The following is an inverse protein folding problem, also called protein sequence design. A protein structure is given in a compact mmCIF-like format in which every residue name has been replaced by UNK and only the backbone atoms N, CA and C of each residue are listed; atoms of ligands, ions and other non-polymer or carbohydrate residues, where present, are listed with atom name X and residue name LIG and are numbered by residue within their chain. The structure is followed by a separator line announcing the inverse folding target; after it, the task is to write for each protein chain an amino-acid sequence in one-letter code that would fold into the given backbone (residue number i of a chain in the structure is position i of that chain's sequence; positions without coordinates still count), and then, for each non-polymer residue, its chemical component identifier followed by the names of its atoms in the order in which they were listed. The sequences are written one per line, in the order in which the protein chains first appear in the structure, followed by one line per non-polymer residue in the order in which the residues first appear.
data_IF_629629072744
#
_entry.id   IF_629629072744
#
_cell.length_a   1.000
_cell.length_b   1.000
_cell.length_c   1.000
_cell.angle_alpha   90.00
_cell.angle_beta   90.00
_cell.angle_gamma   90.00
#
_symmetry.space_group_name_H-M   'P 1'
#
loop_
_entity.id
_entity.type
_entity.pdbx_description
1 polymer ?
#
# COMPACT_ATOMS: atom_id res chain seq x y z
N UNK A 1 -16.80 35.85 -20.17
CA UNK A 1 -17.08 34.94 -20.95
C UNK A 1 -16.18 33.60 -21.04
N UNK A 2 -16.48 32.51 -20.35
CA UNK A 2 -15.50 31.65 -19.79
C UNK A 2 -15.95 30.56 -20.85
N UNK A 3 -14.67 30.19 -21.76
CA UNK A 3 -14.74 29.32 -22.32
C UNK A 3 -14.52 27.63 -21.73
N UNK A 4 -15.77 26.87 -21.40
CA UNK A 4 -15.55 25.67 -21.13
C UNK A 4 -15.01 24.99 -22.47
N UNK A 5 -13.95 24.56 -22.42
CA UNK A 5 -13.41 23.21 -23.06
C UNK A 5 -14.21 22.08 -23.30
N UNK A 6 -14.21 21.75 -24.24
CA UNK A 6 -15.39 20.32 -25.22
C UNK A 6 -14.53 19.35 -24.00
N UNK A 7 -15.70 18.75 -23.12
CA UNK A 7 -15.43 17.39 -22.72
C UNK A 7 -14.87 16.60 -23.68
N UNK A 8 -14.12 15.52 -23.81
CA UNK A 8 -13.58 14.99 -24.90
C UNK A 8 -14.19 13.71 -24.42
N UNK A 9 -15.59 13.33 -25.08
CA UNK A 9 -16.49 11.97 -24.44
C UNK A 9 -15.67 10.71 -25.24
N UNK A 10 -14.95 10.20 -23.79
CA UNK A 10 -13.99 8.91 -24.34
C UNK A 10 -15.43 7.67 -24.65
N UNK A 11 -15.22 7.51 -26.07
CA UNK A 11 -16.14 6.31 -26.16
C UNK A 11 -15.77 4.85 -25.59
N UNK A 12 -16.95 5.00 -24.04
CA UNK A 12 -16.77 3.58 -23.69
C UNK A 12 -16.62 2.19 -24.11
N UNK A 13 -16.77 1.69 -25.62
CA UNK A 13 -16.36 0.48 -25.96
C UNK A 13 -14.98 0.95 -26.78
N UNK A 14 -14.59 2.10 -27.05
CA UNK A 14 -12.97 2.18 -27.39
C UNK A 14 -12.11 1.88 -26.44
N UNK A 15 -12.45 2.69 -25.40
CA UNK A 15 -11.23 2.30 -23.97
C UNK A 15 -11.44 0.96 -24.02
N UNK A 16 -12.53 0.28 -23.32
CA UNK A 16 -12.75 -0.98 -23.71
C UNK A 16 -12.51 -1.98 -24.19
N UNK A 17 -12.31 -1.97 -25.95
CA UNK A 17 -11.66 -2.54 -26.36
C UNK A 17 -9.78 -2.29 -26.30
N UNK A 18 -9.55 -0.94 -25.90
CA UNK A 18 -7.95 -0.86 -25.92
C UNK A 18 -7.39 -1.38 -24.13
N UNK A 19 -8.44 -2.09 -23.85
CA UNK A 19 -7.89 -2.30 -21.84
C UNK A 19 -7.31 -3.07 -21.68
N UNK A 20 -6.27 -2.49 -21.33
CA UNK A 20 -5.06 -3.87 -20.33
C UNK A 20 -5.31 -3.89 -19.21
N UNK A 21 -5.09 -4.98 -18.67
CA UNK A 21 -5.16 -4.96 -17.20
C UNK A 21 -3.88 -4.78 -16.55
N UNK A 22 -4.15 -3.76 -15.76
CA UNK A 22 -2.90 -2.66 -15.01
C UNK A 22 -2.17 -3.77 -14.49
N UNK A 23 -0.97 -3.54 -13.96
CA UNK A 23 0.28 -4.37 -13.40
C UNK A 23 -0.18 -4.26 -11.87
N UNK A 24 0.08 -5.29 -11.22
CA UNK A 24 -0.25 -5.41 -10.15
C UNK A 24 1.14 -4.69 -8.85
N UNK A 25 0.61 -3.35 -8.87
CA UNK A 25 2.06 -2.64 -8.00
C UNK A 25 1.40 -2.77 -6.67
N UNK A 26 1.93 -2.62 -5.65
CA UNK A 26 2.65 -3.08 -4.31
C UNK A 26 3.15 -1.69 -3.81
N UNK A 27 2.36 -0.87 -2.92
CA UNK A 27 3.04 0.34 -2.05
C UNK A 27 3.38 -0.19 -0.25
N UNK A 28 4.50 0.24 -0.21
CA UNK A 28 4.66 -0.13 1.00
C UNK A 28 6.21 0.37 1.71
N UNK A 29 6.23 0.00 2.95
CA UNK A 29 7.86 0.34 3.54
C UNK A 29 8.53 -0.99 3.40
N UNK A 30 9.79 -0.79 2.69
CA UNK A 30 10.97 -1.94 2.40
C UNK A 30 11.55 -2.46 3.36
N UNK A 31 11.59 -4.01 3.40
CA UNK A 31 12.12 -4.47 4.21
C UNK A 31 13.43 -5.10 3.63
N UNK A 32 15.32 -5.07 3.97
CA UNK A 32 15.82 -5.49 2.91
C UNK A 32 16.98 -6.55 4.51
N UNK A 33 17.08 -7.20 4.16
CA UNK A 33 18.34 -8.82 5.08
C UNK A 33 19.17 -9.09 4.40
N UNK A 34 20.31 -9.20 4.70
CA UNK A 34 21.34 -9.74 3.99
C UNK A 34 22.47 -10.64 5.01
N UNK A 35 22.66 -11.68 4.40
CA UNK A 35 23.73 -12.63 5.12
C UNK A 35 24.80 -13.20 4.20
N UNK A 36 25.97 -13.58 4.86
CA UNK A 36 26.53 -14.55 4.12
C UNK A 36 26.29 -15.92 4.37
N UNK A 37 25.94 -16.95 2.92
CA UNK A 37 25.64 -18.20 2.88
C UNK A 37 26.72 -18.90 2.04
N UNK A 38 26.58 -20.09 2.13
CA UNK A 38 26.57 -21.29 0.89
C UNK A 38 25.42 -21.86 0.92
N UNK A 39 25.74 -22.38 -0.43
CA UNK A 39 24.88 -23.14 -1.05
C UNK A 39 24.88 -24.74 -1.22
N UNK A 40 24.31 -25.47 -0.30
CA UNK A 40 24.91 -27.00 -0.03
C UNK A 40 23.47 -27.94 -1.20
N UNK A 41 24.02 -28.88 -1.72
CA UNK A 41 23.03 -29.55 -2.35
C UNK A 41 22.35 -30.20 -1.56
N UNK A 42 20.91 -30.37 -2.05
CA UNK A 42 20.19 -30.88 -0.94
C UNK A 42 19.25 -30.06 0.03
N UNK A 43 20.04 -28.83 0.54
CA UNK A 43 20.11 -28.08 1.81
C UNK A 43 19.39 -26.75 1.42
N UNK A 44 20.18 -26.21 0.28
CA UNK A 44 19.48 -24.73 -0.06
C UNK A 44 20.53 -24.11 0.54
N UNK A 45 20.13 -22.44 1.16
CA UNK A 45 20.94 -21.69 1.51
C UNK A 45 21.40 -22.18 2.70
N UNK A 46 22.48 -22.64 3.48
CA UNK A 46 22.97 -22.55 4.53
C UNK A 46 24.04 -21.18 5.00
N UNK A 47 23.62 -20.76 6.47
CA UNK A 47 24.55 -20.05 7.06
C UNK A 47 26.44 -19.96 6.91
N UNK A 48 27.27 -19.12 6.37
CA UNK A 48 28.60 -19.23 5.97
C UNK A 48 29.06 -19.06 7.48
N UNK A 49 29.65 -20.39 7.56
CA UNK A 49 30.64 -20.10 9.01
C UNK A 49 32.31 -20.61 8.25
N UNK A 50 33.16 -19.24 8.49
CA UNK A 50 34.52 -19.31 7.97
C UNK A 50 35.23 -20.89 8.52
N UNK A 51 35.09 -21.17 9.78
CA UNK A 51 35.77 -22.57 9.62
C UNK A 51 35.26 -24.11 9.36
N UNK A 52 34.33 -24.36 8.74
CA UNK A 52 33.99 -25.07 8.17
C UNK A 52 33.56 -24.85 6.66
N UNK A 53 33.29 -23.69 6.28
CA UNK A 53 33.68 -23.77 4.69
C UNK A 53 34.37 -22.52 3.67
N UNK A 54 34.78 -22.62 2.57
CA UNK A 54 35.85 -22.15 1.67
C UNK A 54 35.44 -20.82 1.32
N UNK A 55 36.18 -19.84 1.52
CA UNK A 55 36.03 -18.96 1.29
C UNK A 55 35.24 -18.51 -0.51
N UNK A 56 35.82 -19.00 -1.47
CA UNK A 56 35.32 -19.35 -3.04
C UNK A 56 33.76 -19.80 -2.71
N UNK A 57 33.16 -20.49 -1.78
CA UNK A 57 31.89 -21.08 -1.53
C UNK A 57 30.77 -19.88 -0.63
N UNK A 58 31.17 -19.08 -0.42
CA UNK A 58 30.63 -17.99 0.46
C UNK A 58 29.96 -17.05 -1.12
N UNK A 59 29.08 -16.85 -0.67
CA UNK A 59 27.68 -16.16 -1.49
C UNK A 59 26.83 -15.39 -0.65
N UNK A 60 26.19 -14.06 -1.00
CA UNK A 60 25.71 -13.15 -0.08
C UNK A 60 24.04 -13.89 -0.58
N UNK A 61 23.25 -14.12 0.57
CA UNK A 61 22.01 -14.57 0.34
C UNK A 61 20.99 -12.56 0.43
N UNK A 62 19.98 -12.77 0.06
CA UNK A 62 19.44 -11.23 0.48
C UNK A 62 17.99 -11.05 0.56
N UNK A 63 16.83 -11.14 1.27
CA UNK A 63 15.74 -11.36 1.37
C UNK A 63 14.91 -9.85 1.38
N UNK A 64 14.18 -9.61 0.60
CA UNK A 64 13.20 -8.30 0.49
C UNK A 64 11.99 -8.80 0.96
N UNK A 65 11.15 -8.05 1.66
CA UNK A 65 10.27 -8.32 2.61
C UNK A 65 9.09 -6.81 1.98
N UNK A 66 8.10 -6.46 1.58
CA UNK A 66 7.28 -5.17 1.51
C UNK A 66 6.34 -5.38 2.67
N UNK A 67 6.39 -4.26 3.29
CA UNK A 67 5.52 -4.06 4.39
C UNK A 67 3.93 -3.19 3.60
N UNK A 68 3.06 -3.89 3.07
CA UNK A 68 1.97 -3.57 2.31
C UNK A 68 1.41 -2.06 3.02
N UNK A 69 0.82 -1.13 2.67
CA UNK A 69 -0.12 -0.01 3.15
C UNK A 69 -1.67 -0.77 3.22
N UNK A 70 -2.04 -0.66 4.41
CA UNK A 70 -3.07 -1.10 5.13
C UNK A 70 -4.57 -1.06 4.16
N UNK A 71 -4.40 0.13 3.34
CA UNK A 71 -5.17 0.34 2.34
C UNK A 71 -5.23 -0.68 1.13
N UNK A 72 -4.35 -1.37 0.95
CA UNK A 72 -4.07 -1.81 -0.45
C UNK A 72 -5.19 -3.49 -0.01
N UNK A 73 -4.98 -3.84 1.60
CA UNK A 73 -5.56 -5.18 1.97
C UNK A 73 -5.06 -6.45 1.66
N UNK A 74 -3.60 -6.50 1.58
CA UNK A 74 -2.97 -7.53 1.11
C UNK A 74 -3.04 -8.38 2.39
N UNK A 75 -3.04 -9.84 1.91
CA UNK A 75 -3.35 -10.69 3.24
C UNK A 75 -2.05 -11.95 3.18
N UNK A 76 -0.99 -11.55 2.06
CA UNK A 76 -0.14 -12.53 1.69
C UNK A 76 1.55 -11.67 2.02
N UNK A 77 2.33 -12.55 2.10
CA UNK A 77 3.49 -12.06 2.49
C UNK A 77 4.07 -11.63 1.12
N UNK A 78 5.13 -10.60 0.75
CA UNK A 78 5.44 -9.31 0.12
C UNK A 78 6.93 -9.87 0.27
N UNK A 79 7.51 -11.56 0.18
CA UNK A 79 8.70 -11.18 0.31
C UNK A 79 9.25 -12.35 -0.81
N UNK A 80 10.72 -11.99 -1.11
CA UNK A 80 11.58 -13.05 -1.95
C UNK A 80 12.75 -12.85 -1.43
N UNK A 81 13.32 -14.26 -1.51
CA UNK A 81 14.79 -14.50 -1.36
C UNK A 81 15.85 -14.71 -2.21
N UNK A 82 17.15 -14.46 -2.33
CA UNK A 82 17.76 -14.52 -3.70
C UNK A 82 18.96 -14.59 -3.29
N UNK A 83 19.73 -14.56 -4.03
CA UNK A 83 21.44 -15.02 -3.96
C UNK A 83 22.10 -13.41 -4.86
N UNK A 84 22.61 -12.81 -4.23
CA UNK A 84 23.04 -11.54 -5.14
C UNK A 84 23.41 -11.85 -6.44
N UNK A 85 24.39 -12.81 -6.80
CA UNK A 85 24.70 -13.18 -7.82
C UNK A 85 23.92 -13.88 -8.52
N UNK A 86 22.79 -13.64 -8.51
CA UNK A 86 21.32 -14.60 -9.58
C UNK A 86 20.76 -13.34 -10.12
N UNK A 87 20.20 -14.31 -11.48
CA UNK A 87 20.00 -13.36 -12.50
C UNK A 87 19.09 -11.95 -12.10
N UNK A 88 18.31 -12.85 -11.23
CA UNK A 88 16.78 -12.18 -10.50
C UNK A 88 17.49 -10.91 -9.71
N UNK A 89 18.57 -10.70 -9.15
CA UNK A 89 18.61 -9.72 -8.08
C UNK A 89 19.78 -8.85 -9.39
N UNK A 90 20.35 -9.34 -9.56
CA UNK A 90 22.23 -8.26 -10.80
C UNK A 90 20.56 -7.78 -11.54
N UNK A 91 20.08 -8.63 -12.54
CA UNK A 91 19.45 -8.13 -13.36
C UNK A 91 18.03 -7.48 -13.72
N UNK A 92 17.36 -7.57 -12.47
CA UNK A 92 16.05 -6.25 -12.59
C UNK A 92 15.71 -6.04 -11.43
N UNK A 93 16.18 -6.45 -9.88
CA UNK A 93 16.21 -5.77 -9.04
C UNK A 93 16.83 -4.67 -8.41
N UNK A 94 17.96 -4.99 -8.50
CA UNK A 94 19.23 -4.38 -8.35
C UNK A 94 19.96 -2.74 -9.34
N UNK A 95 19.35 -3.40 -10.68
CA UNK A 95 18.99 -2.42 -11.34
C UNK A 95 17.83 -1.37 -11.27
N UNK A 96 17.29 -1.86 -10.87
CA UNK A 96 15.85 -0.87 -10.40
C UNK A 96 16.39 0.03 -9.15
N UNK A 97 17.05 -0.80 -8.13
CA UNK A 97 17.05 0.49 -7.15
C UNK A 97 17.97 1.44 -8.13
N UNK A 98 19.10 1.13 -8.39
CA UNK A 98 20.63 1.66 -8.79
C UNK A 98 19.75 3.27 -9.84
N UNK A 99 18.45 2.97 -10.66
CA UNK A 99 17.63 3.60 -11.65
C UNK A 99 16.77 4.68 -10.85
N UNK A 100 16.41 4.45 -9.63
CA UNK A 100 16.45 5.16 -8.33
C UNK A 100 17.05 6.13 -7.50
N UNK A 101 18.46 6.03 -8.01
CA UNK A 101 19.14 6.93 -6.89
C UNK A 101 19.81 5.94 -6.36
N UNK A 102 20.02 4.85 -5.74
CA UNK A 102 20.17 3.72 -4.42
C UNK A 102 21.71 3.13 -5.31
N UNK A 103 22.61 3.75 -4.86
CA UNK A 103 23.99 3.37 -4.65
C UNK A 103 24.45 2.00 -3.60
N UNK A 104 23.81 2.28 -2.49
CA UNK A 104 24.07 1.39 -1.24
C UNK A 104 22.87 0.79 -0.90
N UNK A 105 22.40 -0.66 -1.42
CA UNK A 105 21.25 -1.02 -0.91
C UNK A 105 20.56 -1.08 0.54
N UNK A 106 21.52 -0.95 1.37
CA UNK A 106 21.41 -0.09 3.09
C UNK A 106 20.49 1.24 2.64
N UNK A 107 20.57 1.61 1.77
CA UNK A 107 20.08 2.95 1.95
C UNK A 107 18.15 3.01 1.75
N UNK A 108 17.97 1.46 0.51
CA UNK A 108 16.59 1.33 0.71
C UNK A 108 15.97 0.55 1.52
N UNK A 109 16.77 0.20 2.41
CA UNK A 109 15.75 -0.52 3.99
C UNK A 109 15.28 0.31 4.89
N UNK A 110 14.00 -0.05 5.08
CA UNK A 110 13.38 1.29 6.01
C UNK A 110 12.62 2.03 5.26
N UNK A 111 12.98 2.36 3.38
CA UNK A 111 12.35 3.24 2.69
C UNK A 111 10.79 3.22 2.35
N UNK A 112 10.37 3.86 2.11
CA UNK A 112 8.79 3.75 1.32
C UNK A 112 8.80 3.57 -0.47
N UNK A 113 8.50 2.31 -0.77
CA UNK A 113 8.09 2.51 -2.22
C UNK A 113 7.43 1.65 -2.98
N UNK A 114 7.12 1.93 -4.55
CA UNK A 114 6.24 1.40 -5.02
C UNK A 114 6.88 0.27 -5.39
N UNK A 115 6.41 -1.09 -5.84
CA UNK A 115 6.91 -2.34 -5.90
C UNK A 115 6.17 -2.91 -7.27
N UNK A 116 6.59 -3.61 -8.44
CA UNK A 116 5.87 -4.30 -8.91
C UNK A 116 6.21 -6.25 -9.27
N UNK A 117 4.95 -7.15 -8.94
CA UNK A 117 5.97 -7.99 -10.02
C UNK A 117 6.14 -8.26 -11.07
N UNK A 118 7.23 -8.89 -11.69
CA UNK A 118 7.60 -9.28 -13.10
C UNK A 118 7.94 -10.31 -12.67
N UNK A 119 7.88 -10.94 -13.80
CA UNK A 119 7.93 -11.85 -14.32
C UNK A 119 9.77 -12.16 -14.22
N UNK A 120 10.69 -13.31 -13.61
CA UNK A 120 12.17 -13.31 -13.41
C UNK A 120 12.58 -14.03 -15.05
N UNK A 121 12.14 -14.61 -15.84
CA UNK A 121 12.69 -15.52 -16.65
C UNK A 121 12.76 -16.66 -16.14
N UNK A 122 12.52 -17.42 -14.97
CA UNK A 122 12.93 -18.61 -14.64
C UNK A 122 11.39 -19.64 -14.74
N UNK A 123 11.49 -20.24 -15.57
CA UNK A 123 10.53 -21.40 -15.87
C UNK A 123 10.74 -22.79 -14.40
N UNK A 124 9.29 -22.70 -14.07
CA UNK A 124 9.03 -23.99 -13.15
C UNK A 124 7.96 -24.58 -13.65
N UNK A 125 8.22 -26.02 -13.51
CA UNK A 125 6.99 -27.13 -13.61
C UNK A 125 6.04 -26.96 -12.31
N UNK A 126 5.35 -26.95 -12.06
CA UNK A 126 4.11 -27.00 -11.20
C UNK A 126 3.92 -28.58 -10.58
N UNK A 127 3.52 -28.89 -9.34
CA UNK A 127 3.25 -30.22 -9.04
C UNK A 127 2.34 -30.96 -10.05
N UNK A 128 1.36 -29.80 -10.92
CA UNK A 128 0.66 -30.18 -11.41
C UNK A 128 0.95 -30.54 -12.98
N UNK A 129 2.46 -30.18 -13.17
CA UNK A 129 3.18 -30.15 -14.96
C UNK A 129 2.49 -29.51 -15.41
N UNK A 130 2.01 -28.14 -14.87
CA UNK A 130 2.27 -26.91 -15.69
C UNK A 130 3.53 -26.17 -15.33
N UNK A 131 3.87 -25.42 -16.53
CA UNK A 131 4.93 -24.28 -16.63
C UNK A 131 3.83 -22.80 -16.38
N UNK A 132 4.99 -22.61 -14.93
CA UNK A 132 4.88 -21.05 -14.42
C UNK A 132 6.20 -20.68 -14.37
N UNK A 133 6.41 -19.30 -14.75
CA UNK A 133 7.61 -18.32 -14.63
C UNK A 133 7.49 -18.16 -13.29
N UNK A 134 8.19 -18.05 -12.58
CA UNK A 134 8.51 -17.42 -11.48
C UNK A 134 8.66 -15.90 -11.40
N UNK A 135 8.26 -15.51 -10.15
CA UNK A 135 8.15 -13.37 -10.47
C UNK A 135 8.87 -13.33 -9.53
N UNK A 136 9.75 -11.83 -9.49
CA UNK A 136 10.70 -11.23 -8.98
C UNK A 136 9.72 -9.84 -8.43
N UNK A 137 10.58 -8.61 -7.81
CA UNK A 137 10.45 -7.55 -7.47
C UNK A 137 10.91 -7.07 -8.68
N UNK A 138 10.80 -5.38 -8.78
CA UNK A 138 11.19 -4.46 -9.79
C UNK A 138 10.59 -3.20 -8.68
N UNK A 139 11.64 -2.30 -8.57
CA UNK A 139 11.49 -1.01 -7.79
C UNK A 139 10.97 0.17 -9.09
N UNK A 140 9.45 0.86 -9.09
CA UNK A 140 8.95 1.53 -9.90
C UNK A 140 9.59 3.37 -9.19
N UNK A 141 9.48 3.10 -7.95
CA UNK A 141 9.17 4.55 -7.17
C UNK A 141 9.73 4.27 -5.71
N UNK A 142 10.46 5.91 -5.23
CA UNK A 142 10.94 5.39 -3.60
C UNK A 142 10.30 6.80 -3.00
N UNK A 143 10.04 7.33 -1.73
CA UNK A 143 9.27 7.76 -1.00
C UNK A 143 9.65 8.07 0.30
N UNK A 144 9.79 9.09 1.18
CA UNK A 144 10.20 9.47 1.34
C UNK A 144 9.70 9.11 3.23
N UNK A 145 8.36 9.12 2.87
CA UNK A 145 7.70 8.88 4.37
C UNK A 145 6.42 7.63 3.99
N UNK A 146 5.53 8.03 4.52
CA UNK A 146 4.48 6.83 4.58
C UNK A 146 3.22 7.64 3.83
N UNK A 147 3.21 8.89 4.50
CA UNK A 147 2.29 9.72 3.41
C UNK A 147 2.40 10.13 1.88
N UNK A 148 3.82 10.37 1.89
CA UNK A 148 4.02 10.03 0.14
C UNK A 148 4.00 9.50 -0.65
N UNK A 149 3.81 7.93 0.36
CA UNK A 149 3.88 6.57 -0.30
C UNK A 149 2.22 6.68 -0.45
N UNK A 150 1.52 6.75 0.36
CA UNK A 150 0.09 6.68 0.60
C UNK A 150 -0.67 7.47 -0.47
N UNK A 151 -0.48 8.80 -0.76
CA UNK A 151 -1.06 10.15 -1.89
C UNK A 151 -0.10 9.12 -3.08
N UNK A 152 0.73 8.57 -3.35
CA UNK A 152 0.76 8.04 -4.39
C UNK A 152 0.55 6.76 -4.84
N UNK A 153 0.02 5.67 -4.43
CA UNK A 153 -1.21 4.36 -3.98
C UNK A 153 -2.50 5.19 -4.56
N UNK A 154 -3.10 6.70 -3.89
CA UNK A 154 -4.47 7.11 -4.11
C UNK A 154 -4.43 7.72 -5.43
N UNK A 155 -3.60 8.38 -5.77
CA UNK A 155 -3.28 8.68 -6.61
C UNK A 155 -3.38 8.17 -8.32
N UNK A 156 -2.41 7.26 -8.25
CA UNK A 156 -2.83 5.87 -9.06
C UNK A 156 -3.83 5.03 -9.23
N UNK A 157 -4.90 4.84 -8.27
CA UNK A 157 -6.01 4.72 -8.14
C UNK A 157 -7.29 5.49 -8.86
N UNK A 158 -6.77 6.54 -9.02
CA UNK A 158 -7.93 7.64 -9.43
C UNK A 158 -8.24 8.38 -8.21
N UNK A 159 -7.80 7.94 -6.88
CA UNK A 159 -8.26 9.20 -6.10
C UNK A 159 -7.32 9.87 -5.34
N UNK A 160 -7.07 11.35 -5.79
CA UNK A 160 -6.31 12.23 -5.91
C UNK A 160 -6.71 12.48 -4.64
N UNK A 161 -5.47 12.13 -3.34
CA UNK A 161 -5.10 13.48 -2.28
C UNK A 161 -4.74 14.45 -2.80
N UNK A 162 -5.67 15.92 -3.09
CA UNK A 162 -5.04 17.03 -3.48
C UNK A 162 -3.85 17.05 -2.06
N UNK A 163 -2.59 17.37 -3.44
CA UNK A 163 -0.99 17.83 -2.97
C UNK A 163 -0.99 19.04 -2.88
N UNK A 164 -1.73 19.40 -1.67
CA UNK A 164 -1.66 20.67 -0.98
C UNK A 164 -0.11 20.97 -1.04
N UNK A 165 0.37 22.13 -1.67
CA UNK A 165 1.41 23.05 -1.26
C UNK A 165 1.90 23.68 -0.37
N UNK A 166 2.52 24.18 -0.20
CA UNK A 166 2.77 24.41 1.84
C UNK A 166 2.41 26.07 1.67
N UNK A 167 1.78 26.45 1.96
CA UNK A 167 1.66 28.18 2.63
C UNK A 167 1.41 29.25 1.41
N UNK A 168 0.75 29.83 1.42
CA UNK A 168 0.50 31.14 1.97
C UNK A 168 -0.57 31.19 2.12
N UNK A 169 -1.36 32.28 2.83
CA UNK A 169 -2.01 32.02 3.88
C UNK A 169 -3.38 32.84 3.24
N UNK A 170 -4.52 32.61 2.58
CA UNK A 170 -5.63 33.27 2.41
C UNK A 170 -6.93 32.65 2.64
N UNK A 171 -8.04 33.34 2.97
CA UNK A 171 -9.00 32.62 3.68
C UNK A 171 -10.03 31.96 3.22
N UNK A 172 -10.49 30.72 4.14
CA UNK A 172 -12.13 30.39 4.44
C UNK A 172 -12.56 29.77 3.73
N UNK A 173 -13.28 28.25 3.15
CA UNK A 173 -13.67 27.72 2.46
C UNK A 173 -14.26 26.33 3.44
N UNK A 174 -14.55 26.09 4.74
CA UNK A 174 -14.58 25.34 5.51
C UNK A 174 -15.86 24.87 6.12
N UNK A 175 -16.73 24.72 4.66
CA UNK A 175 -18.12 23.96 4.80
C UNK A 175 -18.24 22.37 3.80
N UNK A 176 -17.71 22.32 3.24
CA UNK A 176 -18.06 21.21 1.99
C UNK A 176 -17.89 19.97 2.60
N UNK A 177 -16.37 19.85 3.04
CA UNK A 177 -15.93 18.40 2.98
C UNK A 177 -16.22 17.62 4.42
N UNK A 178 -16.66 18.78 5.83
CA UNK A 178 -17.18 17.94 6.79
C UNK A 178 -18.87 17.64 6.67
N UNK A 179 -19.54 18.46 5.77
CA UNK A 179 -20.98 18.34 5.86
C UNK A 179 -20.51 16.83 5.18
N UNK A 180 -20.07 16.97 4.12
CA UNK A 180 -19.90 15.35 3.24
C UNK A 180 -19.47 14.11 4.22
N UNK A 181 -18.16 14.10 5.33
CA UNK A 181 -18.14 13.68 5.89
C UNK A 181 -19.20 12.98 7.07
N UNK A 182 -19.63 13.95 7.46
CA UNK A 182 -20.80 13.71 8.24
C UNK A 182 -22.38 12.93 7.83
N UNK A 183 -22.79 13.03 6.89
CA UNK A 183 -23.64 12.51 5.97
C UNK A 183 -22.91 10.84 6.23
N UNK A 184 -22.25 10.46 5.34
CA UNK A 184 -21.23 9.03 5.24
C UNK A 184 -21.29 8.86 6.64
N UNK A 185 -20.97 9.39 7.79
CA UNK A 185 -20.61 8.73 8.88
C UNK A 185 -21.63 8.57 9.89
N UNK A 186 -22.92 9.03 9.54
CA UNK A 186 -24.43 9.64 10.16
C UNK A 186 -25.13 7.30 10.46
N UNK A 187 -24.99 6.93 9.23
CA UNK A 187 -25.80 5.48 9.25
C UNK A 187 -24.89 4.77 10.21
N UNK A 188 -23.38 4.85 9.94
CA UNK A 188 -22.36 4.11 11.30
C UNK A 188 -22.94 4.33 12.70
N UNK A 189 -23.10 5.53 12.98
CA UNK A 189 -23.45 6.06 14.11
C UNK A 189 -24.68 5.17 14.76
N UNK A 190 -26.01 5.65 13.83
CA UNK A 190 -26.94 5.00 14.07
C UNK A 190 -26.84 3.12 14.74
N UNK A 191 -26.40 2.46 13.37
CA UNK A 191 -25.84 1.22 13.71
C UNK A 191 -25.10 1.14 14.72
N UNK A 192 -24.44 1.62 15.05
CA UNK A 192 -23.60 1.71 16.85
C UNK A 192 -24.80 1.67 17.68
N UNK A 193 -25.39 2.91 17.67
CA UNK A 193 -26.36 3.33 18.13
C UNK A 193 -27.45 1.93 18.56
N UNK A 194 -27.77 1.60 17.88
CA UNK A 194 -28.98 0.16 17.71
C UNK A 194 -27.95 -0.81 18.33
N UNK A 195 -27.21 -1.21 18.16
CA UNK A 195 -26.30 -2.06 18.64
C UNK A 195 -25.84 -2.05 20.58
N UNK A 196 -25.70 -0.80 20.66
CA UNK A 196 -25.40 0.03 22.22
C UNK A 196 -27.01 -0.09 22.55
N UNK A 197 -28.00 -0.69 22.20
CA UNK A 197 -28.95 0.10 23.11
C UNK A 197 -29.67 1.17 23.06
N UNK A 198 -28.89 2.03 21.98
CA UNK A 198 -29.27 3.53 22.34
C UNK A 198 -28.04 4.30 23.54
N UNK A 199 -27.50 3.05 24.18
CA UNK A 199 -26.54 4.32 25.07
C UNK A 199 -25.35 5.11 25.06
N UNK A 200 -25.25 5.79 24.92
CA UNK A 200 -24.54 7.26 24.71
C UNK A 200 -23.44 7.12 25.15
N UNK A 201 -22.73 6.51 25.88
CA UNK A 201 -21.55 6.21 26.48
C UNK A 201 -20.68 4.99 25.59
N UNK A 202 -21.82 4.00 25.92
CA UNK A 202 -21.69 2.83 24.79
C UNK A 202 -20.75 2.98 23.13
N UNK A 203 -22.25 3.87 22.89
CA UNK A 203 -22.31 4.18 21.15
C UNK A 203 -21.33 5.16 21.02
N UNK A 204 -20.55 6.12 22.17
CA UNK A 204 -19.40 6.81 21.96
C UNK A 204 -18.21 6.14 21.92
N UNK A 205 -18.13 5.28 23.01
CA UNK A 205 -16.83 4.25 22.98
C UNK A 205 -16.69 2.93 21.50
N UNK A 206 -17.85 2.66 20.83
CA UNK A 206 -17.69 1.84 19.78
C UNK A 206 -17.19 2.86 18.91
N UNK A 207 -17.71 4.31 18.55
CA UNK A 207 -17.55 5.05 17.75
C UNK A 207 -15.80 5.76 17.58
N UNK A 208 -15.96 5.73 18.93
CA UNK A 208 -13.93 6.42 18.86
C UNK A 208 -13.35 5.43 17.81
N UNK A 209 -13.28 4.55 17.91
CA UNK A 209 -12.62 2.81 17.31
C UNK A 209 -12.74 3.37 15.78
N UNK A 210 -13.78 3.71 15.48
CA UNK A 210 -14.40 3.78 13.66
C UNK A 210 -13.63 5.60 13.41
N UNK A 211 -12.45 5.30 12.85
CA UNK A 211 -11.32 6.91 12.03
C UNK A 211 -12.48 7.46 11.00
N UNK A 212 -13.01 6.64 10.48
CA UNK A 212 -14.67 7.26 9.43
C UNK A 212 -15.51 8.24 10.30
N UNK A 213 -15.63 7.98 11.51
CA UNK A 213 -16.52 8.98 12.45
C UNK A 213 -16.08 9.80 13.38
N UNK A 214 -14.84 9.80 13.84
CA UNK A 214 -14.43 10.45 14.34
C UNK A 214 -13.25 11.49 13.42
N UNK A 215 -13.19 11.47 12.37
CA UNK A 215 -12.59 12.18 10.72
C UNK A 215 -13.96 13.19 10.52
N UNK A 216 -15.08 13.03 10.96
CA UNK A 216 -16.22 13.41 10.37
C UNK A 216 -16.97 14.20 11.87
N UNK A 217 -17.21 14.19 13.44
CA UNK A 217 -17.80 14.64 14.50
C UNK A 217 -17.00 14.01 15.42
N UNK A 218 -17.02 15.06 16.15
CA UNK A 218 -16.06 14.65 17.18
C UNK A 218 -17.48 13.91 18.55
N UNK A 219 -17.12 12.89 18.94
CA UNK A 219 -17.49 11.90 19.64
C UNK A 219 -18.19 12.50 21.35
N UNK A 220 -17.40 13.68 21.62
CA UNK A 220 -17.41 14.75 22.90
C UNK A 220 -19.25 15.69 22.68
N UNK A 221 -18.91 15.48 21.52
CA UNK A 221 -20.11 16.90 20.85
C UNK A 221 -21.31 16.61 21.08
N UNK A 222 -22.00 18.32 21.36
CA UNK A 222 -22.91 17.78 21.52
C UNK A 222 -23.97 17.70 20.71
N UNK A 223 -23.33 18.03 19.08
CA UNK A 223 -23.87 17.44 17.70
C UNK A 223 -23.92 15.95 17.90
N UNK A 224 -22.99 15.10 18.31
CA UNK A 224 -23.03 13.64 18.16
C UNK A 224 -24.22 13.00 18.94
N UNK A 225 -24.40 13.82 19.99
CA UNK A 225 -25.74 13.31 20.97
C UNK A 225 -26.56 13.24 19.99
N UNK A 226 -26.83 14.84 19.53
CA UNK A 226 -27.92 14.98 18.90
C UNK A 226 -28.43 13.77 17.55
N UNK A 227 -27.51 13.72 17.33
CA UNK A 227 -27.76 12.50 16.29
C UNK A 227 -28.02 10.84 17.02
N UNK A 228 -27.20 10.46 17.78
CA UNK A 228 -27.71 9.81 18.58
C UNK A 228 -29.09 9.31 19.18
N UNK A 229 -29.47 10.29 19.54
CA UNK A 229 -31.18 10.63 19.79
C UNK A 229 -31.95 10.79 18.40
N UNK A 230 -31.69 11.27 17.28
CA UNK A 230 -32.38 10.96 16.34
C UNK A 230 -32.31 9.87 15.92
N UNK A 231 -30.82 8.67 15.79
CA UNK A 231 -31.07 7.36 15.86
C UNK A 231 -32.44 6.71 16.39
N UNK A 232 -32.85 7.12 17.91
CA UNK A 232 -33.62 6.40 18.18
C UNK A 232 -34.80 7.16 18.48
N UNK A 233 -34.82 8.38 17.27
CA UNK A 233 -36.67 8.51 17.65
C UNK A 233 -36.60 7.91 15.89
N UNK A 234 -35.85 7.77 14.59
CA UNK A 234 -36.27 6.98 13.45
C UNK A 234 -36.25 5.44 13.69
N UNK A 235 -35.89 4.56 14.99
CA UNK A 235 -35.54 3.32 14.87
C UNK A 235 -36.96 3.12 15.71
N UNK A 236 -38.07 3.97 16.16
CA UNK A 236 -39.48 3.46 16.42
C UNK A 236 -40.28 3.18 15.21
#
# INVERSE_FOLDING_TARGET
MATNAPDITIDPLDAASSATLAPRSYYGQIEIDAWFCVLERGKGKVIYDPQQHSADQRRTAIKISLLPLPEQNVQFPLEREMIAESREWAGIVLPSLKALGINNVREANGKWAKMQQVPSGRKYRNAKGEEKEATTFKFLALYPDEAACQAAYMADRGQEPERQPAATPCPNGSNGDKARKLEVAKPFIAAFAKQCGYDLECTKAACRTQRIITDAIDVESPEFAALVAAALAGGK
#
